data_IF_443929906848
#
_entry.id   IF_443929906848
#
_cell.length_a   1.000
_cell.length_b   1.000
_cell.length_c   1.000
_cell.angle_alpha   90.00
_cell.angle_beta   90.00
_cell.angle_gamma   90.00
#
_symmetry.space_group_name_H-M   'P 1'
#
loop_
_entity.id
_entity.type
_entity.pdbx_description
1 polymer ?
#
# COMPACT_ATOMS: atom_id res chain seq x y z
N UNK A 1 16.23 23.06 13.39
CA UNK A 1 15.34 23.58 12.58
C UNK A 1 14.49 22.39 11.80
N UNK A 2 14.71 21.58 11.56
CA UNK A 2 14.36 20.28 10.81
C UNK A 2 13.87 19.34 11.75
N UNK A 3 14.29 19.49 13.28
CA UNK A 3 13.39 18.30 14.31
C UNK A 3 12.10 18.61 14.44
N UNK A 4 11.53 19.23 13.97
CA UNK A 4 10.02 19.50 14.25
C UNK A 4 8.72 19.15 13.38
N UNK A 5 9.40 19.14 12.71
CA UNK A 5 8.39 18.69 11.33
C UNK A 5 7.67 17.41 11.09
N UNK A 6 8.69 16.54 11.12
CA UNK A 6 8.13 14.79 11.29
C UNK A 6 7.99 14.84 13.29
N UNK A 7 7.50 14.01 13.60
CA UNK A 7 7.37 13.48 14.79
C UNK A 7 7.43 11.54 14.62
N UNK A 8 8.70 11.39 14.66
CA UNK A 8 8.53 9.91 14.49
C UNK A 8 8.72 9.07 15.50
N UNK A 9 7.75 7.84 15.52
CA UNK A 9 8.16 6.90 16.64
C UNK A 9 7.96 5.48 15.83
N UNK A 10 9.32 5.03 15.36
CA UNK A 10 9.44 3.96 14.31
C UNK A 10 9.13 2.74 15.06
N UNK A 11 8.06 2.18 15.30
CA UNK A 11 7.67 0.75 15.86
C UNK A 11 7.88 -0.18 14.84
N UNK A 12 8.15 -0.34 13.72
CA UNK A 12 8.24 -1.15 12.84
C UNK A 12 9.58 -1.91 12.34
N UNK A 13 10.17 -1.17 13.33
CA UNK A 13 11.66 -1.38 13.85
C UNK A 13 12.29 -2.45 14.97
N UNK A 14 10.99 -2.68 15.16
CA UNK A 14 10.99 -3.57 16.94
C UNK A 14 10.50 -5.05 15.93
N UNK A 15 10.02 -5.02 15.04
CA UNK A 15 9.83 -6.10 14.08
C UNK A 15 11.26 -6.69 13.94
N UNK A 16 11.45 -8.20 13.88
CA UNK A 16 12.80 -8.76 13.76
C UNK A 16 13.31 -8.49 12.62
N UNK A 17 14.48 -8.45 12.48
CA UNK A 17 15.57 -7.76 11.31
C UNK A 17 15.25 -8.48 9.88
N UNK A 18 14.76 -9.73 9.55
CA UNK A 18 14.13 -10.25 8.51
C UNK A 18 13.37 -9.51 8.01
N UNK A 19 12.56 -9.00 8.35
CA UNK A 19 11.60 -7.90 7.87
C UNK A 19 12.19 -6.81 7.63
N UNK A 20 12.93 -6.31 7.22
CA UNK A 20 13.50 -5.09 7.22
C UNK A 20 15.47 -4.82 6.42
N UNK A 21 15.99 -4.12 5.58
CA UNK A 21 16.92 -3.76 5.53
C UNK A 21 17.19 -1.86 5.78
N UNK A 22 18.11 -1.86 6.71
CA UNK A 22 19.33 -0.68 6.89
C UNK A 22 19.40 0.08 5.07
N UNK A 23 19.14 1.14 4.58
CA UNK A 23 19.36 1.67 3.34
C UNK A 23 19.52 2.83 3.54
N UNK A 24 20.20 3.62 2.86
CA UNK A 24 20.13 5.29 2.49
C UNK A 24 19.77 5.58 0.72
N UNK A 25 19.43 6.32 0.98
CA UNK A 25 18.81 7.49 -0.37
C UNK A 25 19.72 7.41 -1.36
N UNK A 26 19.57 7.30 -2.51
CA UNK A 26 20.72 7.55 -3.57
C UNK A 26 20.97 9.16 -3.71
N UNK A 27 21.87 9.37 -3.68
CA UNK A 27 22.00 11.15 -3.06
C UNK A 27 21.50 11.82 -4.60
N UNK A 28 20.31 12.82 -4.45
CA UNK A 28 20.10 13.69 -5.46
C UNK A 28 20.97 14.70 -6.26
N UNK A 29 21.45 14.87 -7.45
CA UNK A 29 22.54 15.87 -7.96
C UNK A 29 21.26 17.44 -7.70
N UNK A 30 20.35 17.62 -8.44
CA UNK A 30 19.68 18.33 -9.05
C UNK A 30 18.15 18.53 -8.50
N UNK A 31 17.73 18.44 -7.17
CA UNK A 31 16.84 17.88 -6.79
C UNK A 31 15.66 19.75 -7.06
N UNK A 32 14.18 19.48 -7.64
CA UNK A 32 13.49 20.20 -7.70
C UNK A 32 12.19 19.46 -7.87
N UNK A 33 11.09 20.60 -6.79
CA UNK A 33 10.07 20.17 -6.74
C UNK A 33 9.22 20.30 -7.90
N UNK A 34 8.91 19.18 -8.30
CA UNK A 34 7.81 19.28 -9.72
C UNK A 34 6.18 19.26 -8.94
N UNK A 35 5.89 18.58 -7.56
CA UNK A 35 4.53 18.70 -7.47
C UNK A 35 4.91 18.92 -5.60
N UNK A 36 3.47 19.44 -5.15
CA UNK A 36 3.66 19.52 -3.48
C UNK A 36 2.29 19.87 -3.16
N UNK A 37 1.86 18.98 -2.47
CA UNK A 37 0.90 19.14 -2.03
C UNK A 37 0.73 19.74 -0.30
N UNK A 38 0.24 20.91 -0.27
CA UNK A 38 -0.47 21.55 0.73
C UNK A 38 -1.06 21.39 1.64
N UNK A 39 -2.43 20.46 1.19
CA UNK A 39 -3.39 20.39 1.56
C UNK A 39 -2.90 18.68 2.58
N UNK A 40 -2.07 17.96 2.11
CA UNK A 40 -1.90 16.44 2.91
C UNK A 40 -1.33 17.24 3.83
N UNK A 41 0.15 18.39 3.42
CA UNK A 41 0.82 18.95 4.67
C UNK A 41 0.29 19.08 5.70
N UNK A 42 -0.82 19.77 5.46
CA UNK A 42 -1.80 20.83 6.72
C UNK A 42 -2.52 19.53 7.61
N UNK A 43 -3.06 18.28 7.01
CA UNK A 43 -3.39 17.09 7.33
C UNK A 43 -2.35 16.84 8.09
N UNK A 44 -1.61 16.47 7.86
CA UNK A 44 -0.40 15.59 8.86
C UNK A 44 0.28 16.99 9.56
N UNK A 45 -0.61 17.99 9.95
CA UNK A 45 0.35 18.85 10.70
C UNK A 45 1.93 18.78 10.49
N UNK A 46 2.71 18.77 9.39
CA UNK A 46 3.47 19.54 9.15
C UNK A 46 3.74 21.11 8.76
N UNK A 47 4.81 21.05 9.21
CA UNK A 47 5.12 22.81 8.82
C UNK A 47 6.63 23.27 8.10
N UNK A 48 6.76 23.62 7.19
CA UNK A 48 7.38 24.03 5.95
C UNK A 48 7.73 25.15 6.09
N UNK A 49 6.90 26.11 6.84
CA UNK A 49 7.12 27.51 6.48
C UNK A 49 8.29 28.20 6.40
N UNK A 50 8.94 27.66 7.04
CA UNK A 50 10.30 27.94 7.68
C UNK A 50 11.55 27.03 6.01
N UNK A 51 11.10 27.05 5.75
CA UNK A 51 12.02 26.03 4.30
C UNK A 51 11.78 26.56 3.37
N UNK A 52 12.84 27.21 2.42
CA UNK A 52 13.01 27.57 1.50
C UNK A 52 12.20 26.42 0.29
N UNK A 53 11.79 26.82 -1.21
CA UNK A 53 11.63 25.34 -2.14
C UNK A 53 12.52 24.50 -2.01
N UNK A 54 13.64 24.79 -2.20
CA UNK A 54 15.01 24.08 -2.01
C UNK A 54 15.18 23.05 -1.10
N UNK A 55 15.22 23.74 0.64
CA UNK A 55 15.47 23.03 1.00
C UNK A 55 14.74 21.87 1.12
N UNK A 56 13.06 22.46 1.00
CA UNK A 56 11.65 20.99 0.72
C UNK A 56 11.97 20.24 -0.20
N UNK A 57 12.51 20.55 -1.47
CA UNK A 57 12.80 19.71 -2.70
C UNK A 57 14.31 18.19 -1.78
N UNK A 58 15.20 18.97 -0.80
CA UNK A 58 16.24 18.23 -0.30
C UNK A 58 15.62 17.24 0.51
N UNK A 59 14.85 17.99 1.50
CA UNK A 59 14.15 16.90 2.42
C UNK A 59 13.15 15.80 1.76
N UNK A 60 12.46 16.29 0.77
CA UNK A 60 11.54 14.89 0.18
C UNK A 60 12.20 14.59 -1.05
N UNK A 61 13.72 14.64 -1.25
CA UNK A 61 14.32 13.33 -2.11
C UNK A 61 15.48 13.04 -1.00
N UNK A 62 15.28 12.94 0.17
CA UNK A 62 15.91 12.08 0.72
C UNK A 62 18.12 12.48 0.65
N UNK A 63 18.28 13.37 0.26
CA UNK A 63 19.39 14.37 0.34
C UNK A 63 19.56 15.07 2.06
N UNK A 64 18.65 15.32 2.37
CA UNK A 64 18.53 15.94 4.15
C UNK A 64 17.56 14.93 4.78
N UNK A 65 18.24 14.54 5.74
CA UNK A 65 17.60 13.08 6.69
C UNK A 65 17.29 13.91 7.64
N UNK A 66 15.84 14.38 8.42
CA UNK A 66 15.82 14.15 9.60
C UNK A 66 15.84 13.48 10.85
N UNK A 67 16.59 13.84 11.83
CA UNK A 67 16.48 13.40 12.98
C UNK A 67 15.27 12.16 13.41
N UNK A 68 15.68 11.19 14.21
CA UNK A 68 14.53 9.67 14.31
C UNK A 68 14.35 8.97 12.79
N UNK A 69 14.64 9.13 12.05
CA UNK A 69 14.57 8.51 10.43
C UNK A 69 15.34 7.19 10.67
N UNK A 70 14.42 6.02 10.52
CA UNK A 70 14.41 4.97 10.68
C UNK A 70 15.25 4.45 8.93
N UNK A 71 15.04 4.86 7.52
CA UNK A 71 15.86 4.48 6.27
C UNK A 71 15.63 3.09 6.28
N UNK A 72 14.87 2.34 6.12
CA UNK A 72 14.65 0.95 5.54
C UNK A 72 14.37 0.76 4.57
N UNK A 73 14.20 -0.55 4.05
CA UNK A 73 13.58 -1.11 2.36
C UNK A 73 12.78 -2.22 3.67
N UNK A 74 11.47 -2.09 3.11
CA UNK A 74 10.82 -3.40 3.86
C UNK A 74 10.65 -4.68 3.14
N UNK A 75 11.16 -5.99 3.95
CA UNK A 75 10.80 -7.55 3.26
C UNK A 75 9.62 -8.19 3.15
N UNK A 76 9.57 -8.23 1.32
CA UNK A 76 7.91 -9.14 1.35
C UNK A 76 8.06 -10.58 0.50
N UNK A 77 7.26 -11.16 0.65
CA UNK A 77 7.11 -11.67 -1.00
C UNK A 77 5.84 -11.40 -1.73
N UNK A 78 5.28 -12.18 -2.40
CA UNK A 78 3.98 -11.78 -3.01
C UNK A 78 3.83 -13.24 -4.46
N UNK A 79 2.78 -13.38 -4.54
CA UNK A 79 1.96 -13.91 -6.37
C UNK A 79 1.73 -13.00 -7.11
N UNK A 80 3.08 -12.81 -7.58
CA UNK A 80 3.17 -12.12 -9.04
C UNK A 80 2.03 -12.67 -10.33
N UNK A 81 1.14 -11.91 -10.95
CA UNK A 81 0.53 -12.99 -11.38
C UNK A 81 0.12 -14.17 -11.51
N UNK A 82 -0.07 -14.81 -10.14
CA UNK A 82 -0.08 -15.99 -9.42
C UNK A 82 1.58 -16.99 -9.23
N UNK A 83 2.36 -16.38 -9.69
CA UNK A 83 3.63 -16.71 -9.70
C UNK A 83 4.38 -16.31 -8.41
N UNK A 84 4.55 -16.87 -7.08
CA UNK A 84 5.19 -16.89 -6.14
C UNK A 84 6.71 -16.23 -6.18
N UNK A 85 6.58 -15.05 -5.83
CA UNK A 85 8.20 -14.81 -5.73
C UNK A 85 8.47 -13.99 -4.59
N UNK A 86 9.99 -14.19 -4.18
CA UNK A 86 10.93 -13.12 -3.26
C UNK A 86 11.07 -11.63 -3.82
N UNK A 87 10.22 -10.66 -2.88
CA UNK A 87 10.33 -9.23 -3.07
C UNK A 87 10.46 -8.77 -2.07
N UNK A 88 10.54 -7.18 -1.90
CA UNK A 88 10.53 -6.36 -0.84
C UNK A 88 10.75 -5.39 -1.49
N UNK A 89 10.93 -3.75 -0.70
CA UNK A 89 10.80 -2.43 -1.02
C UNK A 89 12.02 -2.47 -2.39
N UNK A 90 11.91 -3.19 -3.57
CA UNK A 90 13.48 -2.90 -4.27
C UNK A 90 13.67 -1.52 -5.09
N UNK A 91 12.72 -0.32 -4.67
CA UNK A 91 12.45 1.00 -5.02
C UNK A 91 12.23 1.96 -4.27
N UNK A 92 11.97 1.73 -2.82
CA UNK A 92 11.25 2.14 -2.21
C UNK A 92 12.11 2.53 -0.89
N UNK A 93 12.29 3.71 -0.11
CA UNK A 93 12.60 3.15 1.39
C UNK A 93 11.97 4.17 2.13
N UNK A 94 11.34 3.63 3.32
CA UNK A 94 10.43 3.84 4.27
C UNK A 94 11.69 5.27 4.90
N UNK A 95 11.26 6.04 5.61
CA UNK A 95 11.80 7.25 6.22
C UNK A 95 11.62 6.98 7.54
N UNK A 96 10.35 7.56 7.82
CA UNK A 96 9.98 6.57 9.50
C UNK A 96 8.67 6.45 9.49
N UNK A 97 7.91 6.52 10.68
CA UNK A 97 6.38 6.44 10.96
C UNK A 97 6.21 8.09 11.47
N UNK A 98 5.32 8.98 11.29
CA UNK A 98 4.94 10.04 11.47
C UNK A 98 3.74 9.70 12.56
N UNK A 99 3.65 10.65 13.89
CA UNK A 99 2.72 10.30 14.70
C UNK A 99 2.19 12.16 14.84
N UNK A 100 0.51 11.52 14.73
CA UNK A 100 -0.50 12.77 14.91
C UNK A 100 -1.34 12.49 15.74
N UNK A 101 -1.38 12.82 16.86
CA UNK A 101 -2.16 12.24 17.83
C UNK A 101 -2.16 10.89 18.17
N UNK A 102 -3.42 9.85 18.04
CA UNK A 102 -3.81 8.56 17.65
C UNK A 102 -3.13 7.70 16.56
N UNK A 103 -2.76 8.75 15.48
CA UNK A 103 -2.47 8.24 14.16
C UNK A 103 -1.36 7.71 13.79
N UNK A 104 -1.04 6.83 12.93
CA UNK A 104 0.15 6.92 12.37
C UNK A 104 0.72 6.78 11.36
N UNK A 105 1.19 7.23 10.25
CA UNK A 105 1.67 6.95 9.16
C UNK A 105 2.92 7.08 8.32
N UNK A 106 3.40 5.95 7.89
CA UNK A 106 4.42 5.64 7.13
C UNK A 106 4.87 6.60 6.27
N UNK A 107 5.99 6.96 6.04
CA UNK A 107 6.79 8.25 5.02
C UNK A 107 7.98 7.30 4.09
N UNK A 108 7.31 7.28 3.18
CA UNK A 108 8.04 6.57 2.35
C UNK A 108 8.39 7.28 1.22
N UNK A 109 9.77 7.26 0.52
CA UNK A 109 10.77 7.56 -0.76
C UNK A 109 10.31 6.12 -1.79
N UNK A 110 9.87 6.93 -3.11
CA UNK A 110 9.64 5.75 -4.23
C UNK A 110 10.50 6.12 -5.20
N UNK A 111 11.38 5.33 -5.73
CA UNK A 111 12.27 5.68 -6.90
C UNK A 111 13.74 6.59 -6.51
N UNK A 112 13.82 6.39 -4.73
CA UNK A 112 15.19 7.18 -4.39
C UNK A 112 16.51 6.40 -4.74
N UNK A 113 16.56 5.47 -4.90
CA UNK A 113 17.62 4.39 -5.47
C UNK A 113 17.58 2.65 -5.36
N UNK A 114 18.55 1.81 -5.26
CA UNK A 114 18.89 0.61 -5.32
C UNK A 114 18.63 0.44 -3.41
N UNK A 115 17.68 -0.87 -3.45
CA UNK A 115 17.95 -1.97 -1.64
C UNK A 115 18.29 -2.96 -2.20
N UNK A 116 18.45 -3.71 -1.00
CA UNK A 116 18.72 -4.90 -1.00
C UNK A 116 17.80 -5.79 -2.10
N UNK A 117 16.27 -5.20 -1.85
CA UNK A 117 15.38 -6.11 -2.78
C UNK A 117 15.38 -5.34 -4.16
N UNK A 118 16.26 -4.73 -4.82
CA UNK A 118 15.67 -4.64 -6.20
C UNK A 118 16.05 -5.19 -7.04
N UNK A 119 16.86 -6.30 -6.69
CA UNK A 119 17.31 -7.76 -7.75
C UNK A 119 18.58 -6.91 -8.48
N UNK A 120 18.47 -6.67 -10.00
CA UNK A 120 18.77 -6.14 -10.95
C UNK A 120 18.56 -4.97 -11.26
N UNK A 121 16.99 -4.31 -10.88
CA UNK A 121 17.09 -3.22 -11.13
C UNK A 121 17.61 -2.19 -9.99
N UNK A 122 17.73 -0.50 -10.75
CA UNK A 122 18.41 0.53 -9.84
C UNK A 122 17.68 1.06 -9.14
N UNK A 123 16.41 0.78 -8.46
CA UNK A 123 15.55 1.29 -7.69
C UNK A 123 15.33 2.74 -7.89
N UNK A 124 15.45 2.97 -9.27
CA UNK A 124 15.14 4.55 -9.74
C UNK A 124 13.84 5.15 -10.22
N UNK A 125 13.06 6.13 -10.61
CA UNK A 125 11.90 5.73 -11.15
C UNK A 125 11.43 7.51 -12.16
N UNK A 126 10.88 6.96 -13.06
CA UNK A 126 10.82 7.85 -13.70
C UNK A 126 10.02 9.02 -13.43
N UNK A 127 9.62 10.38 -14.31
CA UNK A 127 8.65 11.41 -13.20
C UNK A 127 7.41 10.75 -14.03
N UNK A 128 6.99 10.33 -15.07
CA UNK A 128 5.49 10.08 -15.71
C UNK A 128 4.76 8.95 -14.53
N UNK A 129 5.68 7.96 -14.14
CA UNK A 129 4.93 6.91 -13.35
C UNK A 129 4.69 7.37 -11.73
N UNK A 130 5.92 8.72 -11.47
CA UNK A 130 5.79 8.94 -10.13
C UNK A 130 4.30 10.38 -9.92
N UNK A 131 4.41 11.04 -11.15
CA UNK A 131 3.65 12.00 -11.27
C UNK A 131 1.88 10.87 -11.63
N UNK A 132 1.80 9.87 -12.49
CA UNK A 132 0.58 8.95 -12.23
C UNK A 132 0.20 8.95 -10.74
N UNK A 133 1.29 8.22 -9.89
CA UNK A 133 0.84 7.63 -8.45
C UNK A 133 0.42 8.67 -7.50
N UNK A 134 1.00 9.97 -8.05
CA UNK A 134 0.33 11.25 -7.42
C UNK A 134 -0.96 11.92 -7.42
N UNK A 135 -1.11 11.70 -8.78
CA UNK A 135 -2.65 11.98 -9.84
C UNK A 135 -3.80 11.38 -9.06
N UNK A 136 -3.41 9.92 -9.25
CA UNK A 136 -4.30 9.02 -8.88
C UNK A 136 -4.64 8.77 -7.19
N UNK A 137 -3.92 8.69 -6.61
CA UNK A 137 -4.16 8.34 -5.02
C UNK A 137 -4.71 10.28 -4.72
N UNK A 138 -4.31 11.15 -4.85
CA UNK A 138 -5.33 12.17 -4.55
C UNK A 138 -6.34 12.07 -5.18
N UNK A 139 -6.89 11.99 -6.33
CA UNK A 139 -7.80 11.53 -6.70
C UNK A 139 -9.26 10.51 -6.24
N UNK A 140 -8.39 9.49 -5.73
CA UNK A 140 -9.16 8.47 -5.28
C UNK A 140 -9.61 8.64 -3.83
N UNK A 141 -8.43 9.57 -3.05
CA UNK A 141 -8.83 10.54 -1.69
C UNK A 141 -10.02 11.08 -1.78
N UNK A 142 -10.31 11.77 -2.98
CA UNK A 142 -11.43 13.18 -3.27
C UNK A 142 -12.40 12.54 -3.64
N UNK A 143 -12.37 10.92 -4.38
CA UNK A 143 -13.40 10.01 -4.22
C UNK A 143 -13.93 9.06 -3.05
N UNK A 144 -13.29 9.63 -1.99
CA UNK A 144 -13.49 9.03 -0.80
C UNK A 144 -13.35 7.58 -0.57
N UNK A 145 -12.13 7.04 -1.54
CA UNK A 145 -11.99 5.78 -1.17
C UNK A 145 -10.50 5.63 -0.51
N UNK A 146 -10.51 4.83 0.04
CA UNK A 146 -8.98 4.73 0.58
C UNK A 146 -7.92 4.03 -0.22
N UNK A 147 -6.84 4.86 0.16
CA UNK A 147 -5.67 5.04 -0.48
C UNK A 147 -4.38 5.55 0.31
N UNK A 148 -3.15 5.49 -0.29
CA UNK A 148 -2.09 6.14 -0.14
C UNK A 148 -2.30 7.19 -0.39
N UNK A 149 -1.52 8.36 0.07
CA UNK A 149 -1.72 9.73 -0.49
C UNK A 149 -0.02 10.02 -0.43
N UNK A 150 -0.10 11.06 -1.44
CA UNK A 150 1.45 11.44 -2.12
C UNK A 150 1.29 12.82 -1.59
N UNK A 151 2.62 13.37 -1.37
CA UNK A 151 2.88 14.63 -0.26
C UNK A 151 3.79 15.29 -1.78
N UNK A 152 4.74 14.80 -2.16
CA UNK A 152 5.58 15.69 -3.29
C UNK A 152 6.02 14.83 -4.55
N UNK A 153 6.51 14.93 -5.43
CA UNK A 153 7.57 14.80 -6.66
C UNK A 153 8.34 15.47 -6.68
N UNK A 154 9.13 15.19 -6.25
CA UNK A 154 10.85 15.99 -6.72
C UNK A 154 11.56 15.07 -7.95
N UNK A 155 11.93 15.97 -8.91
CA UNK A 155 13.00 15.64 -10.12
C UNK A 155 14.58 15.94 -9.68
N UNK A 156 14.91 14.60 -10.23
CA UNK A 156 16.36 14.09 -9.31
C UNK A 156 17.52 14.93 -10.41
N UNK A 157 16.87 15.46 -11.37
CA UNK A 157 17.76 16.41 -12.41
C UNK A 157 18.89 14.82 -13.03
N UNK A 158 18.86 13.69 -13.29
CA UNK A 158 19.78 13.53 -13.63
C UNK A 158 18.22 12.29 -15.05
N UNK A 159 19.06 11.87 -15.75
CA UNK A 159 17.80 11.25 -16.74
C UNK A 159 17.97 9.33 -16.57
N UNK A 160 17.28 8.71 -16.56
CA UNK A 160 16.81 7.71 -16.42
C UNK A 160 16.62 6.67 -17.36
N UNK A 161 17.66 5.52 -17.65
CA UNK A 161 17.33 4.70 -19.20
C UNK A 161 16.25 3.55 -19.03
N UNK A 162 15.90 3.85 -19.38
CA UNK A 162 14.20 2.75 -19.66
C UNK A 162 14.70 2.11 -21.23
N UNK A 163 13.06 2.26 -21.86
CA UNK A 163 13.10 2.16 -23.39
C UNK A 163 13.88 3.55 -24.10
N UNK A 164 13.95 4.61 -23.58
CA UNK A 164 14.45 5.60 -23.98
C UNK A 164 15.00 6.79 -22.57
N UNK A 165 15.51 7.62 -22.93
CA UNK A 165 15.72 8.42 -21.45
C UNK A 165 14.39 9.52 -21.41
N UNK A 166 14.31 9.32 -19.60
CA UNK A 166 13.41 10.05 -19.26
C UNK A 166 13.61 10.83 -17.93
N UNK A 167 13.42 12.13 -17.26
CA UNK A 167 13.48 12.41 -16.16
C UNK A 167 13.55 11.58 -14.61
N UNK A 168 14.28 11.43 -13.91
CA UNK A 168 14.14 10.68 -12.69
C UNK A 168 13.18 11.69 -11.94
N UNK A 169 12.82 11.41 -11.08
CA UNK A 169 11.86 11.76 -9.80
C UNK A 169 11.76 10.80 -8.78
N UNK A 170 11.37 11.10 -7.98
CA UNK A 170 11.17 10.45 -6.80
C UNK A 170 9.95 11.31 -5.94
N UNK A 171 9.43 10.27 -5.96
CA UNK A 171 7.58 10.13 -4.66
C UNK A 171 8.09 10.25 -3.37
N UNK A 172 7.38 10.85 -2.50
CA UNK A 172 7.35 10.83 -1.05
C UNK A 172 5.50 10.46 -0.89
N UNK A 173 5.67 9.25 -0.74
CA UNK A 173 4.22 8.44 -0.36
C UNK A 173 3.75 8.48 1.05
N UNK A 174 2.55 8.80 1.36
CA UNK A 174 2.10 8.61 2.79
C UNK A 174 1.19 7.67 2.94
N UNK A 175 1.16 6.35 3.79
CA UNK A 175 0.07 5.79 3.99
C UNK A 175 0.11 5.28 5.54
N UNK A 176 -0.93 4.94 6.14
CA UNK A 176 -1.77 3.94 7.11
C UNK A 176 -0.48 3.07 7.74
N UNK A 177 0.07 2.32 6.39
CA UNK A 177 1.28 1.63 6.75
C UNK A 177 1.47 0.80 5.46
N UNK A 178 2.79 0.18 5.26
CA UNK A 178 2.96 -1.10 3.99
C UNK A 178 2.69 -2.56 4.33
N UNK A 179 2.56 -2.94 5.42
CA UNK A 179 2.05 -3.87 5.39
C UNK A 179 0.91 -4.45 4.85
N UNK A 180 1.49 -5.46 4.08
CA UNK A 180 0.19 -6.00 3.01
C UNK A 180 0.60 -7.72 3.11
N UNK A 181 -0.20 -8.12 2.79
CA UNK A 181 -0.37 -9.85 2.42
C UNK A 181 0.74 -10.43 1.90
N UNK A 182 1.81 -9.88 1.32
CA UNK A 182 3.02 -10.07 1.14
C UNK A 182 3.95 -10.17 1.78
N UNK A 183 3.80 -9.53 2.86
CA UNK A 183 4.55 -9.19 4.23
C UNK A 183 4.52 -10.38 5.14
N UNK A 184 3.22 -11.13 5.01
CA UNK A 184 3.12 -12.35 5.88
C UNK A 184 2.88 -13.60 5.00
N UNK A 185 3.06 -13.57 3.87
CA UNK A 185 3.79 -14.84 2.64
C UNK A 185 5.34 -14.54 3.09
N UNK A 186 5.82 -13.67 3.30
CA UNK A 186 7.34 -13.51 3.78
C UNK A 186 7.12 -14.46 4.79
N UNK A 187 6.83 -13.82 5.68
CA UNK A 187 7.33 -14.43 7.51
C UNK A 187 6.71 -16.15 7.33
N UNK A 188 5.77 -16.20 6.89
CA UNK A 188 5.72 -17.80 6.93
C UNK A 188 6.66 -18.99 6.27
N UNK A 189 7.52 -18.25 5.13
CA UNK A 189 8.33 -19.18 4.49
C UNK A 189 9.70 -19.21 4.82
N UNK A 190 10.07 -18.34 6.02
CA UNK A 190 11.32 -17.88 7.26
C UNK A 190 11.33 -19.35 7.77
N UNK A 191 12.59 -19.59 8.20
CA UNK A 191 13.02 -20.72 9.48
C UNK A 191 12.18 -20.68 10.59
N UNK A 192 12.49 -19.40 10.72
CA UNK A 192 11.59 -18.88 12.60
C UNK A 192 10.38 -18.91 12.09
N UNK A 193 9.74 -20.01 12.41
CA UNK A 193 8.13 -20.21 12.59
C UNK A 193 7.67 -19.04 13.48
N UNK A 194 8.09 -18.37 14.20
CA UNK A 194 7.34 -17.42 14.94
C UNK A 194 7.32 -15.65 14.53
N UNK A 195 8.00 -15.49 13.51
CA UNK A 195 7.74 -14.89 12.75
C UNK A 195 6.22 -14.08 12.04
N UNK A 196 5.51 -15.11 12.08
CA UNK A 196 4.17 -14.92 11.50
C UNK A 196 3.05 -14.07 13.13
N UNK A 197 3.85 -15.03 13.88
CA UNK A 197 3.15 -14.50 15.23
C UNK A 197 3.39 -13.02 15.80
N UNK A 198 4.71 -12.84 15.56
CA UNK A 198 5.26 -11.26 15.77
C UNK A 198 4.82 -10.18 14.71
N UNK A 199 4.64 -10.63 13.67
CA UNK A 199 3.86 -9.71 12.91
C UNK A 199 2.59 -9.76 12.66
N UNK A 200 1.31 -10.80 13.22
CA UNK A 200 0.25 -11.10 13.16
C UNK A 200 -0.05 -10.20 14.66
N UNK A 201 0.82 -10.24 15.99
CA UNK A 201 0.48 -9.10 17.18
C UNK A 201 1.14 -7.57 16.43
N UNK A 202 1.91 -7.34 16.18
CA UNK A 202 2.59 -6.14 15.24
C UNK A 202 1.15 -5.83 14.88
N UNK A 203 0.63 -6.63 13.60
CA UNK A 203 -0.61 -5.64 12.86
C UNK A 203 -1.78 -5.38 13.67
N UNK A 204 -1.80 -6.12 14.66
CA UNK A 204 -3.19 -6.10 15.52
C UNK A 204 -3.05 -4.75 16.03
N UNK A 205 -1.94 -4.54 16.83
CA UNK A 205 -1.85 -3.43 17.79
C UNK A 205 -1.82 -1.89 17.27
N UNK A 206 -1.21 -2.03 15.66
CA UNK A 206 -0.85 -0.71 14.71
C UNK A 206 -2.90 -0.83 13.85
N UNK A 207 -3.50 -1.63 14.13
CA UNK A 207 -4.34 -1.50 12.45
C UNK A 207 -5.87 -1.66 13.35
N UNK A 208 -5.80 -3.19 14.38
CA UNK A 208 -6.79 -3.70 15.08
C UNK A 208 -6.97 -3.22 16.39
N UNK A 209 -6.83 -2.49 17.03
CA UNK A 209 -6.42 -2.31 18.74
C UNK A 209 -7.68 -3.03 19.20
N UNK A 210 -8.58 -2.16 18.12
CA UNK A 210 -10.26 -3.43 18.97
C UNK A 210 -10.51 -4.66 19.27
N UNK A 211 -9.54 -5.41 18.28
CA UNK A 211 -9.27 -7.34 18.80
C UNK A 211 -8.36 -7.21 19.58
N UNK A 212 -7.62 -6.93 20.66
CA UNK A 212 -6.98 -6.89 21.21
C UNK A 212 -7.05 -7.92 22.15
N UNK A 213 -8.22 -7.84 22.92
CA UNK A 213 -8.91 -8.45 23.60
C UNK A 213 -9.82 -9.14 23.02
N UNK A 214 -9.99 -9.83 21.65
CA UNK A 214 -10.50 -10.91 21.56
C UNK A 214 -10.28 -12.36 21.90
N UNK A 215 -11.24 -13.24 21.83
CA UNK A 215 -10.74 -14.47 22.83
C UNK A 215 -10.60 -15.18 20.62
N UNK A 216 -10.83 -14.93 19.52
CA UNK A 216 -10.60 -15.74 18.66
C UNK A 216 -9.55 -14.55 17.56
N UNK A 217 -8.78 -13.91 18.36
CA UNK A 217 -8.04 -12.74 17.26
C UNK A 217 -7.70 -12.71 16.04
N UNK A 218 -7.56 -14.18 16.03
CA UNK A 218 -6.42 -14.44 13.88
C UNK A 218 -7.97 -14.49 13.02
N UNK A 219 -8.87 -14.86 13.81
CA UNK A 219 -10.46 -15.41 12.71
C UNK A 219 -10.83 -14.26 12.25
N UNK A 220 -11.01 -13.02 14.02
CA UNK A 220 -11.80 -11.90 13.80
C UNK A 220 -10.62 -10.96 12.93
N UNK A 221 -9.46 -11.16 12.99
CA UNK A 221 -8.61 -10.38 11.79
C UNK A 221 -9.17 -10.38 10.90
N UNK A 222 -8.55 -12.07 10.35
CA UNK A 222 -9.44 -12.14 9.00
C UNK A 222 -10.81 -11.87 8.87
N UNK A 223 -11.75 -11.47 9.49
CA UNK A 223 -13.32 -10.98 8.64
C UNK A 223 -12.84 -9.37 8.69
N UNK A 224 -12.46 -9.07 9.81
CA UNK A 224 -11.70 -7.28 9.15
C UNK A 224 -11.07 -7.06 8.21
N UNK A 225 -10.29 -7.86 7.55
CA UNK A 225 -9.52 -7.55 6.39
C UNK A 225 -10.68 -7.81 5.28
N UNK A 226 -11.10 -8.99 5.52
CA UNK A 226 -11.93 -9.28 4.19
C UNK A 226 -13.29 -8.17 4.02
N UNK A 227 -13.51 -8.03 5.58
CA UNK A 227 -14.62 -6.93 5.21
C UNK A 227 -13.90 -5.45 4.70
N UNK A 228 -13.08 -5.00 4.99
CA UNK A 228 -12.17 -3.70 4.22
C UNK A 228 -11.60 -3.72 3.00
N UNK A 229 -11.71 -4.89 1.93
CA UNK A 229 -11.23 -5.45 1.28
C UNK A 229 -12.62 -5.11 -0.05
N UNK A 230 -13.96 -5.89 1.08
CA UNK A 230 -14.54 -5.87 -0.24
C UNK A 230 -15.41 -4.50 -0.08
N UNK A 231 -15.21 -3.67 1.35
CA UNK A 231 -15.39 -2.41 0.94
C UNK A 231 -14.81 -1.46 -0.31
N UNK A 232 -13.07 -1.77 -0.15
CA UNK A 232 -12.54 -1.30 -0.85
C UNK A 232 -12.60 -1.27 -2.48
N UNK A 233 -12.84 -2.57 -3.07
CA UNK A 233 -13.10 -3.02 -4.30
C UNK A 233 -14.62 -2.55 -4.36
N UNK A 234 -15.52 -2.81 -3.97
CA UNK A 234 -17.07 -2.34 -4.28
C UNK A 234 -16.54 -0.76 -4.82
N UNK A 235 -15.94 -0.06 -4.22
CA UNK A 235 -15.74 1.12 -4.52
C UNK A 235 -15.03 1.70 -5.74
N UNK A 236 -14.24 0.61 -6.00
CA UNK A 236 -13.30 0.68 -7.50
C UNK A 236 -14.04 0.31 -8.80
N UNK A 237 -15.21 -0.77 -8.18
CA UNK A 237 -16.23 -1.12 -9.33
C UNK A 237 -17.09 0.09 -9.50
N UNK A 238 -17.48 1.06 -8.19
CA UNK A 238 -18.31 1.78 -8.98
C UNK A 238 -18.07 3.00 -9.19
N UNK A 239 -16.22 3.30 -9.55
CA UNK A 239 -15.95 4.14 -10.52
C UNK A 239 -15.21 3.94 -11.74
N UNK A 240 -15.49 2.16 -11.76
CA UNK A 240 -14.95 1.77 -13.49
C UNK A 240 -13.06 2.05 -13.03
N UNK A 241 -12.77 2.25 -12.06
CA UNK A 241 -11.35 2.17 -11.73
C UNK A 241 -10.81 0.39 -11.83
N UNK A 242 -9.69 0.60 -12.75
CA UNK A 242 -9.20 -0.61 -13.14
C UNK A 242 -7.32 -0.73 -12.09
N UNK A 243 -7.11 -1.49 -11.29
CA UNK A 243 -5.56 -1.64 -10.45
C UNK A 243 -5.11 -1.74 -11.58
N UNK A 244 -5.21 -3.26 -11.72
CA UNK A 244 -4.38 -3.63 -13.23
C UNK A 244 -3.03 -4.55 -12.77
N UNK A 245 -2.64 -4.31 -11.49
CA UNK A 245 -1.67 -5.50 -10.42
C UNK A 245 -1.87 -5.76 -9.53
N UNK A 246 -3.49 -6.69 -9.54
CA UNK A 246 -3.66 -7.21 -7.90
C UNK A 246 -3.26 -8.10 -7.45
N UNK A 247 -1.78 -7.83 -7.17
CA UNK A 247 -0.63 -9.09 -6.74
C UNK A 247 -1.11 -8.85 -5.57
N UNK A 248 -0.84 -10.13 -4.60
CA UNK A 248 -0.41 -10.44 -3.13
C UNK A 248 -0.07 -8.88 -2.22
N UNK A 249 1.40 -8.88 -3.06
CA UNK A 249 2.23 -7.76 -2.55
C UNK A 249 1.35 -6.16 -2.51
N UNK A 250 0.53 -6.11 -3.44
CA UNK A 250 -0.34 -4.88 -3.75
C UNK A 250 -1.18 -4.78 -2.85
N UNK A 251 -1.76 -5.80 -2.04
CA UNK A 251 -3.09 -5.92 -0.81
C UNK A 251 -2.50 -5.55 0.64
N UNK A 252 -2.44 -3.94 0.80
CA UNK A 252 -2.46 -3.50 2.12
C UNK A 252 -3.66 -4.01 2.73
N UNK A 253 -3.12 -4.07 4.15
CA UNK A 253 -3.81 -4.72 5.37
C UNK A 253 -4.47 -3.32 6.03
N UNK A 254 -3.76 -2.16 5.65
CA UNK A 254 -5.01 -1.13 6.05
C UNK A 254 -6.07 -0.55 5.54
N UNK A 255 -6.33 -1.50 4.71
CA UNK A 255 -7.28 -1.53 3.68
C UNK A 255 -7.09 -0.38 2.11
N UNK A 256 -5.78 0.07 2.24
CA UNK A 256 -5.92 1.19 1.10
C UNK A 256 -5.21 0.85 -0.14
N UNK A 257 -5.94 1.82 -1.22
CA UNK A 257 -5.18 1.39 -2.27
C UNK A 257 -3.77 1.98 -2.37
N UNK A 258 -2.52 0.97 -3.16
CA UNK A 258 -1.24 1.01 -3.17
C UNK A 258 -0.64 0.72 -4.73
N UNK A 259 0.17 1.31 -4.97
CA UNK A 259 1.02 0.83 -5.89
C UNK A 259 0.33 1.27 -7.46
N UNK A 260 0.35 2.63 -7.42
CA UNK A 260 -0.73 2.85 -8.73
C UNK A 260 0.63 2.77 -10.48
N UNK A 261 -0.01 1.89 -10.50
CA UNK A 261 1.37 1.14 -11.85
C UNK A 261 0.57 1.44 -12.92
N UNK A 262 0.35 0.35 -13.52
CA UNK A 262 -0.42 0.23 -14.93
C UNK A 262 -2.18 0.42 -14.72
N UNK A 263 -2.69 0.89 -13.45
CA UNK A 263 -3.67 1.50 -13.36
C UNK A 263 -4.57 2.72 -14.13
N UNK A 264 -6.17 2.36 -14.35
CA UNK A 264 -6.60 4.08 -15.30
C UNK A 264 -8.32 3.69 -14.94
N UNK A 265 -8.85 4.67 -15.20
CA UNK A 265 -10.49 4.18 -15.17
C UNK A 265 -11.09 3.73 -16.10
N UNK A 266 -12.20 3.10 -16.95
CA UNK A 266 -12.90 2.94 -17.91
C UNK A 266 -13.49 4.31 -18.50
N UNK A 267 -12.99 4.44 -19.53
CA UNK A 267 -13.67 5.50 -20.27
C UNK A 267 -15.50 4.73 -21.00
N UNK A 268 -14.91 3.89 -21.50
CA UNK A 268 -16.70 2.71 -21.70
C UNK A 268 -16.77 1.41 -20.55
N UNK A 269 -17.79 1.29 -20.37
CA UNK A 269 -17.70 -0.07 -19.43
C UNK A 269 -17.61 -1.36 -20.63
N UNK A 270 -16.52 -1.98 -19.97
CA UNK A 270 -16.21 -3.30 -20.74
C UNK A 270 -15.78 -4.07 -19.85
N UNK A 271 -16.43 -5.07 -19.02
CA UNK A 271 -15.98 -6.14 -18.14
C UNK A 271 -14.25 -6.82 -18.46
N UNK A 272 -13.95 -6.87 -19.26
CA UNK A 272 -12.59 -7.51 -19.65
C UNK A 272 -11.35 -6.77 -20.13
N UNK A 273 -11.84 -5.20 -19.77
CA UNK A 273 -11.27 -3.99 -19.88
C UNK A 273 -9.82 -4.45 -19.07
N UNK A 274 -8.34 -4.51 -19.75
CA UNK A 274 -7.02 -4.40 -18.80
C UNK A 274 -6.29 -3.56 -19.18
N UNK A 275 -5.42 -3.01 -18.41
CA UNK A 275 -4.80 -1.70 -18.66
C UNK A 275 -2.81 -2.40 -18.60
N UNK A 276 -2.71 -3.72 -17.95
CA UNK A 276 -1.57 -3.76 -17.64
C UNK A 276 -1.18 -4.53 -19.14
N UNK A 277 -0.05 -4.16 -19.59
CA UNK A 277 0.73 -4.67 -20.50
C UNK A 277 1.37 -6.05 -20.62
N UNK A 278 1.49 -6.65 -19.88
CA UNK A 278 2.37 -7.78 -19.15
C UNK A 278 0.70 -9.06 -18.83
N UNK A 279 -0.52 -8.51 -18.68
CA UNK A 279 -1.70 -9.11 -17.99
C UNK A 279 -2.36 -9.79 -19.43
N UNK A 280 -1.62 -11.12 -20.78
CA UNK A 280 -2.35 -11.19 -21.42
C UNK A 280 -3.29 -12.05 -21.29
N UNK A 281 -3.45 -12.85 -20.11
CA UNK A 281 -5.01 -13.22 -19.59
C UNK A 281 -5.89 -13.03 -19.26
N UNK A 282 -5.94 -11.46 -18.58
CA UNK A 282 -6.87 -10.95 -18.16
C UNK A 282 -7.28 -11.44 -16.73
N UNK A 283 -5.74 -11.84 -15.99
CA UNK A 283 -6.06 -12.26 -14.63
C UNK A 283 -6.65 -11.01 -13.88
N UNK A 284 -6.16 -9.61 -14.09
CA UNK A 284 -6.62 -8.25 -13.48
C UNK A 284 -7.27 -7.51 -14.33
N UNK A 285 -8.19 -8.23 -15.21
CA UNK A 285 -9.22 -7.45 -15.52
C UNK A 285 -10.60 -6.63 -14.76
N UNK A 286 -11.00 -5.87 -15.33
CA UNK A 286 -12.07 -5.26 -14.25
C UNK A 286 -13.31 -5.85 -13.43
N UNK A 287 -13.73 -6.98 -14.38
CA UNK A 287 -14.78 -7.94 -13.77
C UNK A 287 -14.00 -9.06 -12.94
N UNK A 288 -12.86 -9.23 -13.04
CA UNK A 288 -12.06 -10.02 -11.99
C UNK A 288 -11.49 -9.68 -10.93
N UNK A 289 -12.00 -8.40 -10.64
CA UNK A 289 -11.09 -7.20 -9.42
C UNK A 289 -11.55 -8.09 -8.04
N UNK A 290 -12.84 -8.31 -8.17
CA UNK A 290 -13.58 -9.26 -6.84
C UNK A 290 -12.98 -10.37 -6.60
N UNK A 291 -13.29 -11.38 -7.37
CA UNK A 291 -12.55 -12.50 -7.58
C UNK A 291 -11.15 -12.56 -7.06
N UNK A 292 -10.68 -12.25 -7.80
CA UNK A 292 -8.92 -11.45 -7.34
C UNK A 292 -8.86 -11.10 -6.18
N UNK A 293 -9.64 -10.45 -5.92
CA UNK A 293 -9.53 -9.63 -4.18
C UNK A 293 -9.64 -11.08 -3.18
N UNK A 294 -10.95 -11.51 -3.09
CA UNK A 294 -10.78 -13.47 -2.68
C UNK A 294 -9.93 -13.83 -2.56
N UNK A 295 -9.22 -14.42 -3.96
CA UNK A 295 -7.90 -15.03 -3.81
C UNK A 295 -7.15 -14.93 -3.18
N UNK A 296 -6.54 -13.78 -3.32
CA UNK A 296 -5.53 -12.93 -2.59
C UNK A 296 -5.72 -12.91 -0.51
N UNK A 297 -7.10 -12.82 -0.19
CA UNK A 297 -7.43 -13.12 0.46
C UNK A 297 -7.76 -14.80 1.65
N UNK A 298 -7.52 -15.56 0.40
CA UNK A 298 -6.97 -16.49 0.74
C UNK A 298 -5.92 -16.72 0.96
N UNK A 299 -5.28 -16.28 0.07
CA UNK A 299 -3.51 -15.99 0.65
C UNK A 299 -3.19 -15.70 2.05
N UNK A 300 -3.63 -14.77 2.40
CA UNK A 300 -3.66 -14.43 3.41
C UNK A 300 -4.05 -15.49 4.50
N UNK A 301 -5.04 -15.62 4.37
CA UNK A 301 -5.92 -16.72 5.56
C UNK A 301 -4.73 -17.72 5.72
N UNK A 302 -4.19 -18.37 4.50
CA UNK A 302 -2.92 -19.52 4.79
C UNK A 302 -1.92 -19.20 5.64
N UNK A 303 -1.77 -18.04 5.48
CA UNK A 303 -0.25 -17.73 6.41
C UNK A 303 -0.35 -17.88 7.84
N UNK A 304 -1.78 -17.63 8.14
CA UNK A 304 -2.17 -17.34 9.79
C UNK A 304 -3.22 -18.55 9.99
N UNK A 305 -3.36 -19.73 9.29
CA UNK A 305 -3.98 -21.09 9.71
C UNK A 305 -3.26 -21.31 11.32
N UNK A 306 -2.21 -21.47 11.77
CA UNK A 306 -1.77 -22.02 12.94
C UNK A 306 -1.33 -20.83 14.37
N UNK A 307 -2.16 -19.96 13.25
CA UNK A 307 -3.27 -18.75 15.01
C UNK A 307 -4.81 -18.96 14.94
N UNK A 308 -5.13 -19.36 13.96
CA UNK A 308 -6.84 -19.24 14.18
C UNK A 308 -6.78 -20.60 14.77
N UNK A 309 -6.14 -21.83 15.12
CA UNK A 309 -6.65 -22.73 15.87
C UNK A 309 -5.13 -24.04 15.81
N UNK A 310 -5.21 -24.96 16.85
CA UNK A 310 -4.11 -25.69 17.24
C UNK A 310 -4.35 -26.58 16.03
N UNK A 311 -5.33 -26.75 15.70
CA UNK A 311 -5.94 -28.29 15.18
C UNK A 311 -5.97 -27.41 13.50
N UNK A 312 -5.62 -27.90 12.54
CA UNK A 312 -5.33 -27.59 11.39
C UNK A 312 -6.24 -27.94 10.65
N UNK A 313 -7.46 -28.84 10.83
CA UNK A 313 -9.03 -29.33 10.29
C UNK A 313 -9.48 -27.91 10.76
N UNK A 314 -9.38 -28.13 11.77
CA UNK A 314 -10.38 -26.50 12.45
C UNK A 314 -10.11 -25.53 11.97
N UNK A 315 -8.81 -25.39 11.79
CA UNK A 315 -8.56 -23.73 11.41
C UNK A 315 -8.66 -23.36 9.86
N UNK A 316 -8.45 -24.68 9.05
CA UNK A 316 -8.94 -24.58 7.59
C UNK A 316 -10.66 -24.66 7.04
N UNK A 317 -11.09 -25.25 8.15
CA UNK A 317 -12.54 -24.93 7.98
C UNK A 317 -13.14 -23.43 8.97
N UNK A 318 -12.58 -23.16 9.32
CA UNK A 318 -12.74 -21.93 9.95
C UNK A 318 -12.61 -20.43 8.73
N UNK A 319 -11.43 -20.80 8.28
CA UNK A 319 -10.73 -19.71 7.21
C UNK A 319 -11.47 -20.22 5.73
N UNK A 320 -12.11 -21.40 5.66
CA UNK A 320 -12.93 -21.12 4.30
C UNK A 320 -13.82 -20.66 4.61
N UNK A 321 -14.77 -21.15 5.46
CA UNK A 321 -15.86 -20.05 5.59
C UNK A 321 -15.79 -18.71 5.71
N UNK A 322 -14.44 -17.82 6.22
CA UNK A 322 -14.55 -16.63 6.63
C UNK A 322 -14.22 -16.38 4.95
N UNK A 323 -13.47 -17.16 4.27
CA UNK A 323 -13.20 -16.60 2.82
C UNK A 323 -14.54 -16.47 1.96
N UNK A 324 -15.49 -17.68 1.89
CA UNK A 324 -16.23 -18.25 1.23
C UNK A 324 -17.44 -16.92 1.54
N UNK A 325 -17.89 -16.27 2.84
CA UNK A 325 -18.61 -14.70 3.25
C UNK A 325 -17.93 -14.13 2.20
N UNK A 326 -17.00 -13.73 1.82
CA UNK A 326 -16.50 -12.31 1.16
C UNK A 326 -17.16 -12.53 -0.11
N UNK A 327 -18.22 -13.32 -0.59
CA UNK A 327 -18.77 -13.07 -2.26
C UNK A 327 -20.26 -12.83 -1.81
N UNK A 328 -20.98 -13.39 -0.84
CA UNK A 328 -22.42 -12.66 -0.14
C UNK A 328 -21.92 -11.27 0.29
N UNK A 329 -20.85 -10.67 0.91
CA UNK A 329 -20.57 -9.41 1.78
C UNK A 329 -20.53 -8.56 0.79
N UNK A 330 -19.32 -8.82 -0.23
CA UNK A 330 -19.54 -7.96 -1.73
C UNK A 330 -20.25 -7.66 -2.30
N UNK A 331 -21.51 -8.83 -2.63
CA UNK A 331 -22.51 -8.69 -2.84
C UNK A 331 -23.29 -7.69 -2.50
N UNK A 332 -23.27 -8.03 -0.98
CA UNK A 332 -24.59 -7.02 -0.18
C UNK A 332 -24.25 -5.23 -0.35
N UNK A 333 -22.51 -5.34 -0.23
CA UNK A 333 -22.01 -3.81 -0.14
C UNK A 333 -22.31 -3.22 -1.71
N UNK A 334 -22.62 -3.95 -2.79
CA UNK A 334 -22.68 -3.05 -4.13
C UNK A 334 -24.42 -2.73 -4.53
N UNK A 335 -25.40 -4.35 -3.70
CA UNK A 335 -26.60 -3.44 -3.34
C UNK A 335 -26.88 -2.28 -2.83
N UNK A 336 -25.92 -2.20 -1.34
CA UNK A 336 -26.21 -0.88 -0.74
C UNK A 336 -25.80 0.39 -1.20
N UNK A 337 -24.78 0.28 -2.20
CA UNK A 337 -24.52 1.45 -2.72
C UNK A 337 -25.56 1.76 -4.22
N UNK A 338 -25.80 0.69 -4.49
CA UNK A 338 -27.02 1.08 -5.72
C UNK A 338 -28.53 1.18 -5.07
N UNK A 339 -29.19 1.28 -3.84
CA UNK A 339 -30.24 1.60 -3.40
C UNK A 339 -29.77 3.09 -2.94
N UNK A 340 -28.84 3.50 -2.47
CA UNK A 340 -28.53 4.91 -1.44
C UNK A 340 -28.49 6.06 -2.31
N UNK A 341 -28.40 5.42 -4.02
CA UNK A 341 -27.50 6.78 -5.14
C UNK A 341 -29.37 6.42 -5.75
N UNK A 342 -30.15 5.32 -5.53
CA UNK A 342 -31.56 5.43 -6.56
C UNK A 342 -32.46 6.23 -4.86
N UNK A 343 -32.20 6.13 -3.90
CA UNK A 343 -32.92 7.28 -3.19
C UNK A 343 -32.52 9.01 -2.81
N UNK A 344 -31.32 9.30 -3.65
CA UNK A 344 -31.18 10.70 -3.93
C UNK A 344 -31.78 10.98 -5.62
N UNK A 345 -31.85 9.80 -6.75
CA UNK A 345 -32.94 10.15 -7.16
C UNK A 345 -34.10 10.79 -7.49
N UNK A 346 -34.80 10.98 -6.41
CA UNK A 346 -36.12 11.61 -6.35
C UNK A 346 -36.57 12.25 -7.35
N UNK A 347 -37.19 12.07 -8.35
CA UNK A 347 -37.63 13.20 -9.32
C UNK A 347 -38.25 14.57 -8.58
N UNK A 348 -37.56 15.63 -8.33
CA UNK A 348 -38.27 17.04 -8.34
C UNK A 348 -39.67 17.30 -9.06
N UNK A 349 -40.56 17.21 -8.85
CA UNK A 349 -41.83 17.08 -9.18
C UNK A 349 -42.33 18.45 -8.82
#
# INVERSE_FOLDING_TARGET
MLNNIFHFENTYMNLPSEFHSYVKPKKVISPKLAIFNDDLCKELGFDFSSLSPEDISHLLCGNTIPDGSSLIAQAYAGHQFGHFTMLGDGRAILLGEHVLGDKRFDIQFKGSGPTPYSRSGDGLAAIGPMMREYIISEAMHYLNIPTCRSLAVVETGEDIIREQKYPGAILTRISQSHIRVGTFQFAVIQEDKSLVNKLFNYTLERHFPNLLESKSKALDFLYAIIEQQADLVTNWMRIGFIHGVMNTDNVALSGETIDYGPCAFMDHYDPLTVFSSIDHQGRYSFANQPIITQWNLARLAETILPLISDKHENALKLAEEAINAYADLYQSKCCLLYTSDAADDTPCV
#
